data_IF_715052428506
#
_entry.id   IF_715052428506
#
_cell.length_a   1.000
_cell.length_b   1.000
_cell.length_c   1.000
_cell.angle_alpha   90.00
_cell.angle_beta   90.00
_cell.angle_gamma   90.00
#
_symmetry.space_group_name_H-M   'P 1'
#
loop_
_entity.id
_entity.type
_entity.pdbx_description
1 polymer ?
#
# COMPACT_ATOMS: atom_id res chain seq x y z
N UNK A 1 1.82 -7.49 -17.12
CA UNK A 1 1.61 -7.32 -15.33
C UNK A 1 1.61 -6.29 -15.44
N UNK A 2 0.11 -5.62 -14.65
CA UNK A 2 0.04 -4.20 -14.64
C UNK A 2 0.09 -3.93 -13.18
N UNK A 3 1.17 -2.52 -13.00
CA UNK A 3 1.31 -1.94 -11.38
C UNK A 3 -0.02 -2.10 -10.38
N UNK A 4 -1.06 -2.75 -10.68
CA UNK A 4 -2.25 -2.62 -10.10
C UNK A 4 -2.47 -3.88 -9.38
N UNK A 5 -1.71 -4.89 -9.45
CA UNK A 5 -1.78 -6.31 -9.05
C UNK A 5 -0.90 -6.35 -7.64
N UNK A 6 -0.19 -5.18 -7.44
CA UNK A 6 1.14 -5.89 -6.30
C UNK A 6 1.02 -4.50 -5.43
N UNK A 7 1.05 -4.21 -4.73
CA UNK A 7 1.00 -3.61 -3.22
C UNK A 7 2.28 -3.48 -2.53
N UNK A 8 2.81 -2.00 -2.76
CA UNK A 8 4.20 -1.70 -1.85
C UNK A 8 4.30 -1.30 -0.76
N UNK A 9 4.44 -1.45 0.76
CA UNK A 9 4.55 -0.91 1.93
C UNK A 9 6.07 -0.31 1.97
N UNK A 10 6.34 0.95 2.23
CA UNK A 10 7.68 0.91 2.51
C UNK A 10 7.89 1.46 4.47
N UNK A 11 9.17 0.64 4.51
CA UNK A 11 8.88 0.75 6.31
C UNK A 11 10.59 1.47 6.33
N UNK A 12 10.16 2.40 7.01
CA UNK A 12 11.73 3.21 7.63
C UNK A 12 12.05 3.57 9.08
N UNK A 13 12.95 3.45 9.94
CA UNK A 13 13.56 3.89 10.92
C UNK A 13 13.51 5.33 10.95
N UNK A 14 14.14 5.98 9.66
CA UNK A 14 14.60 7.09 9.47
C UNK A 14 13.75 8.57 10.47
N UNK A 15 14.20 9.54 10.68
CA UNK A 15 12.84 10.82 11.20
C UNK A 15 13.17 11.67 10.34
N UNK A 16 13.30 11.13 8.76
CA UNK A 16 13.25 12.14 7.67
C UNK A 16 11.89 11.97 7.30
N UNK A 17 10.93 13.26 7.87
CA UNK A 17 9.41 12.45 6.81
C UNK A 17 9.24 12.87 5.14
N UNK A 18 10.66 13.53 4.76
CA UNK A 18 10.29 13.91 3.16
C UNK A 18 10.27 11.95 2.55
N UNK A 19 11.04 11.07 3.39
CA UNK A 19 11.20 9.97 2.72
C UNK A 19 9.59 9.19 2.11
N UNK A 20 8.78 9.82 3.08
CA UNK A 20 7.32 8.88 3.15
C UNK A 20 6.60 9.21 1.95
N UNK A 21 6.91 10.95 1.75
CA UNK A 21 6.24 11.68 0.69
C UNK A 21 7.23 11.50 -0.46
N UNK A 22 8.18 11.08 -0.68
CA UNK A 22 9.11 11.01 -1.45
C UNK A 22 8.25 9.54 -2.39
N UNK A 23 8.75 8.46 -1.39
CA UNK A 23 7.82 6.89 -1.74
C UNK A 23 6.64 6.85 -2.41
N UNK A 24 5.90 7.72 -1.24
CA UNK A 24 4.03 7.66 -1.81
C UNK A 24 4.07 8.64 -3.57
N UNK A 25 5.44 9.57 -3.52
CA UNK A 25 5.17 9.97 -4.73
C UNK A 25 6.27 8.74 -6.25
N UNK A 26 6.98 8.26 -5.54
CA UNK A 26 6.90 7.60 -6.47
C UNK A 26 6.41 5.59 -7.08
N UNK A 27 4.99 6.31 -6.43
CA UNK A 27 4.31 5.42 -6.86
C UNK A 27 4.29 3.80 -5.50
N UNK A 28 4.45 4.04 -4.35
CA UNK A 28 4.45 3.35 -3.53
C UNK A 28 3.01 3.51 -2.80
N UNK A 29 2.83 2.37 -2.06
CA UNK A 29 1.29 2.17 -1.87
C UNK A 29 1.10 3.08 -0.59
N UNK A 30 1.62 2.40 0.62
CA UNK A 30 1.21 2.26 1.65
C UNK A 30 3.27 2.85 2.01
N UNK A 31 3.08 3.57 3.70
CA UNK A 31 4.12 3.82 4.20
C UNK A 31 4.55 3.47 5.99
N UNK A 32 5.12 3.13 6.15
CA UNK A 32 5.20 2.95 7.66
C UNK A 32 6.68 3.23 8.67
N UNK A 33 6.88 3.97 9.20
CA UNK A 33 7.45 4.79 10.22
C UNK A 33 8.00 3.79 11.41
N UNK A 34 9.14 3.35 11.83
CA UNK A 34 9.45 2.63 13.27
C UNK A 34 9.79 4.05 13.98
N UNK A 35 9.11 3.71 15.01
CA UNK A 35 8.69 2.25 15.84
C UNK A 35 6.94 2.49 15.86
N UNK A 36 6.68 1.16 15.57
CA UNK A 36 4.78 1.00 14.92
C UNK A 36 4.71 0.06 15.98
N UNK A 37 3.38 0.14 16.78
CA UNK A 37 3.05 -1.04 16.90
C UNK A 37 2.61 -2.18 16.60
N UNK A 38 2.02 -3.22 16.51
CA UNK A 38 1.32 -4.99 15.95
C UNK A 38 0.05 -4.13 15.06
N UNK A 39 -0.57 -3.80 16.27
CA UNK A 39 -1.72 -3.06 15.63
C UNK A 39 -2.06 -2.48 14.64
N UNK A 40 -0.94 -1.51 14.46
CA UNK A 40 -0.95 -0.44 13.07
C UNK A 40 -0.01 -1.05 12.13
N UNK A 41 0.79 -2.41 12.36
CA UNK A 41 0.97 -2.70 11.00
C UNK A 41 0.22 -3.91 10.62
N UNK A 42 -0.86 -4.36 11.38
CA UNK A 42 -1.76 -5.62 11.26
C UNK A 42 -3.23 -4.40 10.66
N UNK A 43 -2.83 -3.31 10.73
CA UNK A 43 -4.30 -2.72 10.15
C UNK A 43 -3.64 -1.88 8.68
N UNK A 44 -2.40 -1.40 8.63
CA UNK A 44 -2.18 -1.30 7.11
C UNK A 44 -1.76 -2.34 6.08
N UNK A 45 -1.34 -3.86 7.09
CA UNK A 45 -1.49 -5.00 6.28
C UNK A 45 -2.55 -4.96 5.48
N UNK A 46 -3.57 -5.05 6.53
CA UNK A 46 -5.16 -5.52 5.91
C UNK A 46 -5.84 -4.52 4.78
N UNK A 47 -5.73 -3.03 5.12
CA UNK A 47 -6.32 -2.36 4.24
C UNK A 47 -5.59 -2.38 3.22
N UNK A 48 -4.11 -2.94 2.59
CA UNK A 48 -3.87 -3.16 1.35
C UNK A 48 -4.02 -3.99 0.85
N UNK A 49 -4.42 -5.30 1.49
CA UNK A 49 -4.91 -6.47 1.18
C UNK A 49 -6.64 -5.94 0.68
N UNK A 50 -7.30 -5.60 1.60
CA UNK A 50 -8.54 -5.50 1.07
C UNK A 50 -8.79 -4.51 -0.56
N UNK A 51 -8.12 -3.33 0.04
CA UNK A 51 -7.84 -2.30 -1.06
C UNK A 51 -7.56 -3.58 -2.96
N UNK A 52 -6.44 -4.15 -2.67
CA UNK A 52 -6.31 -4.66 -3.95
C UNK A 52 -7.30 -6.04 -3.94
N UNK A 53 -8.01 -6.57 -3.32
CA UNK A 53 -9.18 -7.02 -3.82
C UNK A 53 -10.47 -6.62 -4.22
N UNK A 54 -10.55 -5.62 -3.34
CA UNK A 54 -11.80 -4.17 -4.42
C UNK A 54 -11.32 -4.19 -5.67
N UNK A 55 -9.70 -3.81 -6.39
CA UNK A 55 -9.65 -3.38 -7.33
C UNK A 55 -9.48 -4.73 -8.09
N UNK A 56 -9.42 -6.19 -7.65
CA UNK A 56 -9.17 -7.13 -8.45
C UNK A 56 -10.47 -7.56 -9.33
N UNK A 57 -12.04 -6.83 -8.27
CA UNK A 57 -13.31 -7.24 -8.39
C UNK A 57 -13.70 -6.24 -9.30
N UNK A 58 -13.46 -4.88 -8.87
CA UNK A 58 -13.68 -4.00 -10.17
C UNK A 58 -13.71 -4.63 -11.29
N UNK A 59 -11.94 -4.45 -11.54
CA UNK A 59 -11.41 -5.30 -12.81
C UNK A 59 -11.76 -6.36 -13.51
N UNK A 60 -12.87 -7.32 -12.86
CA UNK A 60 -13.29 -8.50 -13.15
C UNK A 60 -14.38 -7.86 -13.82
N UNK A 61 -15.59 -7.35 -13.60
CA UNK A 61 -16.20 -6.27 -13.55
C UNK A 61 -15.99 -6.09 -15.51
N UNK A 62 -15.24 -5.28 -15.68
CA UNK A 62 -14.97 -4.11 -16.51
C UNK A 62 -14.70 -5.26 -17.85
N UNK A 63 -14.34 -6.18 -17.77
CA UNK A 63 -14.02 -7.34 -18.69
C UNK A 63 -15.29 -7.90 -19.51
N UNK A 64 -16.42 -7.88 -18.73
CA UNK A 64 -17.65 -8.50 -18.84
C UNK A 64 -18.05 -7.38 -19.48
N UNK A 65 -18.06 -6.44 -19.93
CA UNK A 65 -18.76 -5.69 -20.72
C UNK A 65 -17.97 -5.14 -22.10
#
# INVERSE_FOLDING_TARGET
IGSHQLRIIGVSSSTDRLLSARFLKAGGNDFMMRPFIDEEFYCRVNQNLDTLSQMKFLLSRQKKT
#
